data_IF_907434843251
#
_entry.id   IF_907434843251
#
_cell.length_a   1.000
_cell.length_b   1.000
_cell.length_c   1.000
_cell.angle_alpha   90.00
_cell.angle_beta   90.00
_cell.angle_gamma   90.00
#
_symmetry.space_group_name_H-M   'P 1'
#
loop_
_entity.id
_entity.type
_entity.pdbx_description
1 polymer ?
#
# COMPACT_ATOMS: atom_id res chain seq x y z
N UNK A 1 -1.28 16.76 -1.29
CA UNK A 1 -0.97 15.01 -0.97
C UNK A 1 -2.59 14.59 -1.23
N UNK A 2 -2.54 13.70 -1.09
CA UNK A 2 -3.57 12.71 -1.23
C UNK A 2 -3.52 11.40 -0.87
N UNK A 3 -4.73 10.64 -0.44
CA UNK A 3 -5.02 9.24 0.17
C UNK A 3 -5.03 8.36 -1.25
N UNK A 4 -3.95 7.72 -2.02
CA UNK A 4 -3.09 6.88 -2.67
C UNK A 4 -4.49 5.94 -2.72
N UNK A 5 -4.26 5.17 -1.59
CA UNK A 5 -4.82 3.83 -1.33
C UNK A 5 -4.59 3.35 0.15
N UNK A 6 -5.59 2.61 0.89
CA UNK A 6 -5.99 2.08 2.16
C UNK A 6 -5.60 0.36 1.98
N UNK A 7 -4.49 -0.12 2.52
CA UNK A 7 -4.22 -1.58 1.96
C UNK A 7 -4.78 -2.40 3.03
N UNK A 8 -5.40 -3.45 2.93
CA UNK A 8 -6.09 -4.28 3.75
C UNK A 8 -5.57 -5.50 3.49
N UNK A 9 -5.25 -6.38 4.23
CA UNK A 9 -4.30 -7.76 4.09
C UNK A 9 -5.60 -8.87 4.47
N UNK A 10 -6.02 -9.45 3.44
CA UNK A 10 -7.05 -10.63 3.32
C UNK A 10 -6.29 -12.18 3.64
N UNK A 11 -6.93 -13.03 4.16
CA UNK A 11 -6.47 -14.54 4.20
C UNK A 11 -6.89 -14.91 2.82
N UNK A 12 -7.70 -14.79 2.36
CA UNK A 12 -8.81 -15.08 1.02
C UNK A 12 -9.46 -13.77 0.40
N UNK A 13 -8.91 -13.81 -0.71
CA UNK A 13 -8.96 -12.67 -1.58
C UNK A 13 -10.51 -12.70 -2.24
N UNK A 14 -11.15 -13.84 -2.56
CA UNK A 14 -12.67 -14.03 -3.00
C UNK A 14 -13.21 -13.91 -1.69
N UNK A 15 -13.30 -14.36 -0.31
CA UNK A 15 -14.12 -13.91 0.15
C UNK A 15 -14.31 -12.75 0.96
N UNK A 16 -13.05 -12.01 0.68
CA UNK A 16 -13.13 -10.52 0.98
C UNK A 16 -13.75 -9.60 -0.26
N UNK A 17 -13.74 -10.30 -1.54
CA UNK A 17 -14.61 -9.83 -2.50
C UNK A 17 -16.69 -9.57 -2.57
N UNK A 18 -16.33 -10.70 -1.62
CA UNK A 18 -17.98 -11.18 -1.25
C UNK A 18 -18.25 -9.84 -0.40
N UNK A 19 -17.69 -9.45 0.35
CA UNK A 19 -18.23 -8.02 1.56
C UNK A 19 -17.89 -7.01 0.23
N UNK A 20 -16.58 -6.52 -0.23
CA UNK A 20 -16.22 -5.19 -0.92
C UNK A 20 -16.76 -4.66 -2.04
N UNK A 21 -16.74 -5.88 -3.05
CA UNK A 21 -17.07 -6.02 -4.51
C UNK A 21 -18.85 -6.03 -4.66
N UNK A 22 -19.24 -7.12 -4.44
CA UNK A 22 -21.05 -7.92 -3.86
C UNK A 22 -21.79 -7.33 -3.14
N UNK A 23 -20.94 -7.23 -1.85
CA UNK A 23 -22.12 -6.44 -0.57
C UNK A 23 -21.83 -4.64 -0.97
N UNK A 24 -20.61 -4.32 -1.19
CA UNK A 24 -20.61 -2.51 -0.87
C UNK A 24 -20.72 -2.22 -2.26
N UNK A 25 -20.56 -2.98 -3.47
CA UNK A 25 -20.93 -2.12 -4.99
C UNK A 25 -19.61 -2.23 -5.30
N UNK A 26 -18.44 -2.13 -4.78
CA UNK A 26 -17.25 -1.11 -5.27
C UNK A 26 -17.02 -2.47 -6.31
N UNK A 27 -16.46 -1.55 -7.90
CA UNK A 27 -16.40 -2.05 -8.89
C UNK A 27 -14.17 -2.75 -8.49
N UNK A 28 -14.03 -3.80 -9.20
CA UNK A 28 -13.00 -4.52 -8.90
C UNK A 28 -12.64 -3.75 -10.55
N UNK A 29 -11.38 -2.88 -10.81
CA UNK A 29 -10.68 -2.31 -11.61
C UNK A 29 -9.54 -3.37 -12.37
N UNK A 30 -9.05 -3.92 -11.37
CA UNK A 30 -7.91 -5.15 -11.48
C UNK A 30 -7.39 -6.23 -10.31
N UNK A 31 -7.27 -7.49 -10.63
CA UNK A 31 -6.29 -8.49 -10.01
C UNK A 31 -5.07 -8.74 -10.35
N UNK A 32 -4.37 -8.73 -9.72
CA UNK A 32 -2.85 -8.95 -10.39
C UNK A 32 -2.09 -9.91 -9.05
N UNK A 33 -1.75 -10.22 -9.86
CA UNK A 33 -0.26 -11.63 -9.14
C UNK A 33 0.88 -11.06 -8.65
N UNK A 34 1.32 -10.51 -7.64
CA UNK A 34 3.15 -9.62 -8.11
C UNK A 34 3.39 -11.02 -7.04
N UNK A 35 3.92 -11.72 -8.46
CA UNK A 35 5.21 -12.75 -7.39
C UNK A 35 6.03 -12.84 -6.85
N UNK A 36 6.82 -11.18 -7.30
CA UNK A 36 8.02 -11.10 -6.25
C UNK A 36 7.87 -10.71 -5.44
N UNK A 37 6.37 -10.62 -4.94
CA UNK A 37 6.04 -9.76 -3.40
C UNK A 37 5.11 -10.97 -2.62
N UNK A 38 4.96 -12.34 -3.82
CA UNK A 38 4.45 -12.89 -3.42
C UNK A 38 2.92 -12.53 -2.48
N UNK A 39 2.31 -12.17 -3.57
CA UNK A 39 1.25 -11.49 -3.26
C UNK A 39 -0.06 -11.15 -4.46
N UNK A 40 -1.58 -11.36 -4.28
CA UNK A 40 -2.56 -10.83 -5.70
C UNK A 40 -2.93 -10.04 -4.43
N UNK A 41 -3.62 -8.92 -5.58
CA UNK A 41 -4.20 -8.10 -5.21
C UNK A 41 -4.75 -7.31 -5.94
N UNK A 42 -6.33 -6.93 -5.25
CA UNK A 42 -7.44 -6.54 -6.26
C UNK A 42 -7.43 -5.22 -5.84
N UNK A 43 -7.73 -4.19 -6.90
CA UNK A 43 -7.69 -2.81 -6.78
C UNK A 43 -9.32 -2.86 -7.29
N UNK A 44 -10.01 -2.00 -5.97
CA UNK A 44 -10.95 -1.27 -5.89
C UNK A 44 -11.17 0.23 -5.82
N UNK A 45 -11.33 0.96 -6.81
CA UNK A 45 -11.72 2.34 -7.11
C UNK A 45 -13.05 2.74 -5.83
N UNK A 46 -12.15 4.00 -5.17
CA UNK A 46 -13.03 4.56 -4.35
C UNK A 46 -13.15 5.92 -4.40
N UNK A 47 -13.33 6.68 -5.65
CA UNK A 47 -13.36 8.22 -6.01
C UNK A 47 -12.15 8.26 -6.67
N UNK A 48 -10.71 9.05 -5.87
CA UNK A 48 -9.99 9.25 -6.52
C UNK A 48 -9.02 8.46 -5.96
N UNK A 49 -9.40 7.58 -4.83
CA UNK A 49 -8.94 6.72 -4.16
C UNK A 49 -8.81 5.04 -4.37
N UNK A 50 -8.22 4.42 -3.69
CA UNK A 50 -8.70 3.11 -4.08
C UNK A 50 -8.31 2.19 -2.74
N UNK A 51 -8.97 0.89 -2.82
CA UNK A 51 -8.76 0.08 -1.85
C UNK A 51 -8.27 -1.47 -2.31
N UNK A 52 -6.84 -1.46 -1.82
CA UNK A 52 -6.32 -2.53 -2.04
C UNK A 52 -6.35 -3.42 -1.17
N UNK A 53 -6.92 -4.96 -1.37
CA UNK A 53 -7.13 -6.12 -1.27
C UNK A 53 -6.00 -6.84 -0.76
N UNK A 54 -5.67 -7.08 -0.07
CA UNK A 54 -4.16 -7.90 -0.34
C UNK A 54 -3.66 -9.24 0.42
N UNK A 55 -3.76 -10.28 -0.50
CA UNK A 55 -3.65 -11.84 0.00
C UNK A 55 -2.36 -12.13 -0.37
N UNK A 56 -1.66 -12.78 0.61
CA UNK A 56 -0.34 -13.74 0.61
C UNK A 56 -0.58 -14.94 -0.18
N UNK A 57 0.64 -15.03 -1.21
CA UNK A 57 0.13 -16.21 -1.98
C UNK A 57 1.53 -17.33 -1.53
N UNK A 58 2.39 -17.20 -0.83
CA UNK A 58 3.40 -18.21 0.26
C UNK A 58 3.35 -17.39 1.52
N UNK A 59 3.53 -18.36 2.63
CA UNK A 59 3.99 -17.91 3.89
C UNK A 59 5.00 -17.63 4.70
N UNK A 60 6.16 -17.53 3.70
CA UNK A 60 7.32 -16.30 3.54
C UNK A 60 7.30 -15.07 3.67
N UNK A 61 5.99 -14.23 3.56
CA UNK A 61 5.75 -13.17 3.29
C UNK A 61 5.81 -12.13 4.44
N UNK A 62 6.22 -10.88 4.15
CA UNK A 62 5.67 -9.90 5.47
C UNK A 62 4.29 -9.98 5.65
N UNK A 63 3.33 -9.87 4.34
CA UNK A 63 1.79 -9.77 4.64
C UNK A 63 1.75 -11.13 5.28
N UNK A 64 2.30 -12.14 4.92
CA UNK A 64 1.80 -13.72 5.64
C UNK A 64 1.74 -13.26 7.19
N UNK A 65 3.43 -13.12 7.32
CA UNK A 65 3.10 -13.06 9.11
C UNK A 65 2.87 -12.26 9.62
N UNK A 66 2.41 -10.55 9.07
CA UNK A 66 1.39 -9.80 9.70
C UNK A 66 -0.19 -10.70 9.65
N UNK A 67 -0.48 -10.67 8.85
CA UNK A 67 -1.92 -11.90 9.39
C UNK A 67 -1.58 -12.31 10.58
N UNK A 68 -0.43 -13.55 10.44
CA UNK A 68 -0.37 -14.57 11.28
C UNK A 68 -1.02 -13.77 12.73
N UNK A 69 -0.17 -12.64 12.72
CA UNK A 69 0.27 -11.58 14.15
C UNK A 69 -0.93 -10.73 15.02
N UNK A 70 -1.74 -10.54 13.85
CA UNK A 70 -2.59 -9.05 13.40
C UNK A 70 -4.05 -9.90 13.32
N UNK A 71 -4.21 -10.92 12.74
CA UNK A 71 -5.21 -11.31 11.81
C UNK A 71 -5.91 -10.54 10.29
N UNK A 72 -6.63 -11.06 9.56
CA UNK A 72 -6.94 -9.75 9.02
C UNK A 72 -7.45 -8.26 9.22
N UNK A 73 -7.15 -7.02 8.47
CA UNK A 73 -7.26 -6.15 8.74
C UNK A 73 -6.82 -4.91 7.86
N UNK A 74 -6.80 -3.77 8.30
CA UNK A 74 -5.82 -2.58 8.09
C UNK A 74 -4.60 -2.70 7.83
N UNK A 75 -3.89 -3.38 6.60
CA UNK A 75 -2.22 -2.92 6.77
C UNK A 75 -1.31 -1.48 6.73
N UNK A 76 -1.49 -0.96 5.67
CA UNK A 76 -1.13 0.26 5.35
C UNK A 76 -2.36 0.89 5.03
N UNK A 77 -1.64 2.85 5.16
CA UNK A 77 -2.02 3.89 4.49
C UNK A 77 -1.27 4.48 3.57
N UNK A 78 -1.40 4.76 2.51
CA UNK A 78 -0.58 5.17 1.15
C UNK A 78 -1.25 6.87 1.16
N UNK A 79 -0.26 7.22 0.91
CA UNK A 79 -0.31 8.77 0.42
C UNK A 79 0.49 9.32 -0.39
N UNK A 80 0.38 10.28 -1.65
CA UNK A 80 0.57 10.70 -2.52
C UNK A 80 1.34 11.73 -2.52
N UNK A 81 2.45 12.08 -2.63
CA UNK A 81 3.50 13.05 -2.31
C UNK A 81 3.90 13.74 -3.95
N UNK A 82 4.13 15.17 -4.00
CA UNK A 82 4.82 15.45 -5.09
C UNK A 82 6.32 15.07 -5.31
N UNK A 83 6.84 15.11 -4.51
CA UNK A 83 8.01 15.24 -4.48
C UNK A 83 8.52 14.32 -2.86
N UNK A 84 9.04 12.90 -3.24
CA UNK A 84 8.44 12.19 -2.10
C UNK A 84 10.61 12.16 -1.53
N UNK A 85 11.55 12.62 -2.48
CA UNK A 85 12.96 12.36 -2.13
C UNK A 85 12.92 13.75 -1.19
N UNK A 86 11.80 15.09 -1.53
CA UNK A 86 12.13 15.92 -0.20
C UNK A 86 11.46 16.02 0.80
N UNK A 87 10.06 14.85 0.61
CA UNK A 87 9.39 14.79 1.69
C UNK A 87 10.65 13.48 2.93
N UNK A 88 10.97 12.79 2.21
CA UNK A 88 11.81 11.80 3.15
C UNK A 88 13.12 12.60 3.59
N UNK A 89 13.77 13.76 3.13
CA UNK A 89 14.38 14.28 3.80
C UNK A 89 14.07 15.08 4.99
N UNK A 90 12.28 16.05 4.59
CA UNK A 90 12.52 16.50 5.53
C UNK A 90 12.01 15.59 6.68
N UNK A 91 11.50 14.47 7.00
CA UNK A 91 10.63 13.52 8.09
C UNK A 91 11.78 13.33 8.83
N UNK A 92 13.48 12.80 7.96
CA UNK A 92 14.58 12.76 8.39
C UNK A 92 14.87 13.67 9.72
N UNK A 93 15.22 14.87 8.99
CA UNK A 93 15.74 16.34 9.93
C UNK A 93 14.38 16.33 11.22
N UNK A 94 13.52 15.92 11.19
CA UNK A 94 12.53 15.53 12.39
C UNK A 94 12.49 14.64 13.09
N UNK A 95 13.77 13.09 13.05
CA UNK A 95 13.39 12.73 13.81
C UNK A 95 12.20 11.33 13.48
N UNK A 96 11.67 11.67 12.30
CA UNK A 96 10.86 10.82 11.96
C UNK A 96 11.38 9.25 11.42
N UNK A 97 11.16 7.96 12.50
CA UNK A 97 12.23 6.68 11.64
C UNK A 97 11.08 6.56 10.50
N UNK A 98 12.51 6.23 9.18
CA UNK A 98 12.16 5.81 8.19
C UNK A 98 12.35 4.38 8.11
N UNK A 99 11.48 3.18 7.59
CA UNK A 99 11.79 2.25 7.46
C UNK A 99 12.52 1.99 5.88
N UNK A 100 12.09 2.61 5.10
CA UNK A 100 13.01 3.07 3.92
C UNK A 100 13.51 4.59 3.34
N UNK A 101 14.94 5.15 4.72
CA UNK A 101 14.89 6.63 4.06
C UNK A 101 15.10 7.06 2.69
N UNK A 102 15.68 5.85 1.75
CA UNK A 102 15.73 6.41 0.09
C UNK A 102 14.10 5.90 -0.55
N UNK A 103 13.55 6.40 -1.05
CA UNK A 103 12.33 5.72 -2.39
C UNK A 103 13.12 4.62 -2.90
N UNK A 104 12.16 4.12 -2.90
CA UNK A 104 12.74 2.86 -3.91
C UNK A 104 11.57 2.65 -5.05
N UNK A 105 12.56 2.62 -6.48
CA UNK A 105 11.77 2.92 -7.49
C UNK A 105 11.19 1.28 -8.05
N UNK A 106 9.79 1.24 -8.54
CA UNK A 106 8.92 0.20 -9.65
C UNK A 106 9.13 0.22 -10.91
N UNK A 107 9.14 -0.55 -11.76
CA UNK A 107 9.21 -0.71 -13.09
C UNK A 107 8.01 0.60 -13.87
N UNK A 108 6.94 0.45 -12.91
CA UNK A 108 6.02 1.57 -13.45
C UNK A 108 6.04 3.07 -13.30
N UNK A 109 7.18 3.28 -12.65
CA UNK A 109 7.47 4.81 -12.44
C UNK A 109 7.12 5.07 -11.11
N UNK A 110 6.65 4.12 -10.46
CA UNK A 110 6.06 4.73 -8.55
C UNK A 110 7.38 4.69 -8.63
N UNK A 111 7.75 5.83 -7.27
CA UNK A 111 8.60 5.71 -6.34
C UNK A 111 7.94 5.49 -4.77
N UNK A 112 8.53 4.79 -3.90
CA UNK A 112 7.61 4.52 -2.78
C UNK A 112 8.69 4.74 -1.63
N UNK A 113 8.23 4.50 -0.13
CA UNK A 113 8.51 4.34 0.78
C UNK A 113 8.01 4.41 1.99
N UNK A 114 8.91 3.22 3.15
CA UNK A 114 7.42 3.14 4.50
C UNK A 114 8.21 4.06 5.39
N UNK A 115 7.62 4.44 6.69
CA UNK A 115 7.36 5.02 7.54
C UNK A 115 7.31 4.09 8.62
N UNK A 116 8.31 4.23 9.71
CA UNK A 116 7.88 2.94 10.56
C UNK A 116 6.91 3.49 11.21
N UNK A 117 5.62 2.42 11.37
CA UNK A 117 4.27 2.69 12.74
C UNK A 117 4.36 3.34 13.98
N UNK A 118 5.83 3.27 14.36
CA UNK A 118 6.01 4.26 15.99
C UNK A 118 6.24 5.70 16.09
N UNK A 119 6.28 5.86 14.55
CA UNK A 119 6.28 7.40 14.43
C UNK A 119 4.97 8.07 14.23
N UNK A 120 4.23 6.83 13.45
CA UNK A 120 3.16 7.53 12.50
C UNK A 120 1.65 6.88 13.81
N UNK A 121 2.30 6.76 14.79
CA UNK A 121 1.16 5.86 15.87
C UNK A 121 0.53 4.43 15.87
N UNK A 122 1.29 3.85 15.34
CA UNK A 122 1.12 2.86 15.14
C UNK A 122 0.12 2.19 13.64
N UNK A 123 0.75 3.41 13.17
CA UNK A 123 0.00 3.12 11.25
C UNK A 123 1.16 2.86 10.94
N UNK A 124 1.25 1.91 9.60
CA UNK A 124 2.39 1.61 8.63
C UNK A 124 1.79 2.86 7.91
N UNK A 125 2.64 4.02 7.43
CA UNK A 125 2.10 4.92 6.17
C UNK A 125 3.28 4.76 4.97
N UNK A 126 2.70 4.94 3.99
CA UNK A 126 3.26 4.43 2.70
C UNK A 126 3.46 5.81 1.74
N UNK A 127 4.64 6.38 1.65
CA UNK A 127 4.17 7.38 1.03
C UNK A 127 4.58 6.62 -0.90
N UNK A 128 4.35 7.44 -1.51
CA UNK A 128 4.08 7.50 -2.96
C UNK A 128 4.30 8.56 -3.87
N UNK A 129 5.18 8.49 -4.96
CA UNK A 129 5.25 9.67 -6.07
C UNK A 129 5.30 9.07 -7.34
N UNK A 130 3.85 9.03 -8.15
CA UNK A 130 3.54 8.77 -9.15
C UNK A 130 4.21 9.87 -10.01
N UNK A 131 4.76 9.06 -10.96
CA UNK A 131 5.78 10.24 -12.08
C UNK A 131 4.75 10.29 -13.62
N UNK A 132 4.37 11.27 -13.54
CA UNK A 132 3.21 11.59 -15.16
C UNK A 132 3.95 11.05 -16.14
N UNK A 133 3.62 10.27 -17.46
CA UNK A 133 4.36 9.85 -18.33
C UNK A 133 4.21 11.49 -19.61
N UNK A 134 3.27 12.17 -19.30
CA UNK A 134 3.10 13.18 -19.37
C UNK A 134 4.30 14.56 -19.07
N UNK A 135 4.94 14.90 -18.29
CA UNK A 135 5.95 15.33 -18.34
C UNK A 135 7.47 14.31 -18.65
N UNK A 136 7.34 13.94 -20.10
CA UNK A 136 8.48 13.79 -20.61
C UNK A 136 8.67 14.40 -21.86
#
# INVERSE_FOLDING_TARGET
>A
MKINHIAIAVPDLEAALLFYRDGLGLPVQEVDTVDREGVKIAFLPVGDSHIELVQPIRVDTGIAKWLTKHGAGMHHLCLEVSDIDAMLANLATKGIELINPQAIQRDNGIRYAFIHPRSAFGVLVELYEVRSAACT
#
